data_IF_376598647656
#
_entry.id   IF_376598647656
#
_cell.length_a   1.000
_cell.length_b   1.000
_cell.length_c   1.000
_cell.angle_alpha   90.00
_cell.angle_beta   90.00
_cell.angle_gamma   90.00
#
_symmetry.space_group_name_H-M   'P 1'
#
loop_
_entity.id
_entity.type
_entity.pdbx_description
1 polymer ?
#
# COMPACT_ATOMS: atom_id res chain seq x y z
N UNK A 1 -10.39 20.85 5.61
CA UNK A 1 -9.59 20.22 4.43
C UNK A 1 -10.24 20.14 3.36
N UNK A 2 -9.50 20.44 1.90
CA UNK A 2 -9.94 20.19 0.77
C UNK A 2 -10.39 18.56 0.55
N UNK A 3 -11.14 18.04 0.66
CA UNK A 3 -11.47 16.43 0.68
C UNK A 3 -10.92 15.91 -1.00
N UNK A 4 -11.39 16.63 -1.84
CA UNK A 4 -10.41 16.22 -2.84
C UNK A 4 -8.96 15.50 -3.28
N UNK A 5 -8.35 16.74 -2.68
CA UNK A 5 -6.93 16.64 -2.12
C UNK A 5 -6.56 15.00 -1.32
N UNK A 6 -7.46 15.33 -0.44
CA UNK A 6 -7.04 14.02 0.40
C UNK A 6 -7.88 12.11 -0.06
N UNK A 7 -9.20 12.60 -0.97
CA UNK A 7 -9.20 11.19 -1.81
C UNK A 7 -7.94 11.16 -3.14
N UNK A 8 -7.36 11.98 -3.76
CA UNK A 8 -6.36 11.72 -4.74
C UNK A 8 -4.97 11.74 -3.91
N UNK A 9 -4.58 12.06 -2.78
CA UNK A 9 -3.78 11.75 -1.61
C UNK A 9 -3.81 9.93 -1.38
N UNK A 10 -4.96 9.19 -1.05
CA UNK A 10 -5.46 7.91 -0.59
C UNK A 10 -5.34 7.11 -1.81
N UNK A 11 -6.20 7.55 -3.35
CA UNK A 11 -5.22 7.10 -4.39
C UNK A 11 -4.24 6.80 -4.82
N UNK A 12 -2.91 7.53 -4.60
CA UNK A 12 -1.86 7.88 -4.99
C UNK A 12 -1.23 6.50 -3.87
N UNK A 13 -1.91 6.76 -2.68
CA UNK A 13 -1.07 5.71 -1.57
C UNK A 13 -1.23 4.00 -1.35
N UNK A 14 -2.82 4.10 -2.26
CA UNK A 14 -3.03 2.59 -2.99
C UNK A 14 -2.36 2.21 -4.10
N UNK A 15 -2.14 2.67 -4.91
CA UNK A 15 -0.79 2.18 -5.75
C UNK A 15 0.03 2.17 -5.60
N UNK A 16 0.67 2.92 -4.53
CA UNK A 16 1.90 2.81 -3.68
C UNK A 16 2.43 1.65 -3.19
N UNK A 17 1.09 1.28 -2.32
CA UNK A 17 1.33 -0.15 -1.35
C UNK A 17 1.19 -1.19 -2.45
N UNK A 18 0.34 -1.13 -3.49
CA UNK A 18 -0.08 -2.55 -3.66
C UNK A 18 1.91 -2.49 -4.75
N UNK A 19 2.47 -1.30 -5.43
CA UNK A 19 3.50 -1.41 -5.95
C UNK A 19 4.80 -1.99 -4.78
N UNK A 20 4.43 -1.68 -3.47
CA UNK A 20 5.57 -2.00 -2.75
C UNK A 20 5.56 -3.42 -2.34
N UNK A 21 4.01 -3.95 -2.39
CA UNK A 21 3.57 -4.98 -1.90
C UNK A 21 3.87 -6.44 -2.51
N UNK A 22 3.75 -5.87 -4.29
CA UNK A 22 4.34 -6.89 -5.21
C UNK A 22 5.83 -6.94 -5.29
N UNK A 23 6.51 -5.97 -4.66
CA UNK A 23 8.03 -5.60 -5.03
C UNK A 23 9.10 -6.73 -3.72
N UNK A 24 8.05 -7.02 -2.52
CA UNK A 24 8.15 -7.68 -1.43
C UNK A 24 7.73 -8.79 -1.61
N UNK A 25 7.09 -9.64 -2.11
CA UNK A 25 6.26 -10.44 -2.41
C UNK A 25 7.57 -10.98 -3.86
N UNK A 26 7.82 -10.80 -4.69
CA UNK A 26 8.81 -10.74 -5.87
C UNK A 26 10.22 -11.19 -4.60
N UNK A 27 10.57 -10.22 -3.77
CA UNK A 27 12.22 -10.54 -3.16
C UNK A 27 11.60 -11.78 -2.06
N UNK A 28 10.44 -11.60 -1.35
CA UNK A 28 10.54 -12.56 -0.43
C UNK A 28 10.03 -14.19 -0.61
N UNK A 29 9.44 -14.37 -2.00
CA UNK A 29 9.02 -15.85 -2.41
C UNK A 29 9.32 -16.01 -3.88
N UNK A 30 9.65 -14.83 -4.80
CA UNK A 30 9.27 -15.60 -6.01
C UNK A 30 11.04 -15.42 -7.04
N UNK A 31 12.08 -14.50 -5.80
CA UNK A 31 13.52 -15.04 -6.28
C UNK A 31 14.05 -15.10 -5.06
N UNK A 32 13.88 -16.04 -4.02
CA UNK A 32 14.84 -16.36 -3.01
C UNK A 32 16.11 -16.44 -2.81
N UNK A 33 16.80 -17.43 -3.70
CA UNK A 33 17.99 -17.14 -4.10
C UNK A 33 18.67 -16.23 -4.12
N UNK A 34 18.44 -14.91 -5.06
CA UNK A 34 18.88 -14.02 -5.34
C UNK A 34 19.45 -12.81 -4.34
N UNK A 35 18.52 -13.02 -3.06
CA UNK A 35 18.51 -12.29 -1.44
C UNK A 35 18.97 -12.96 -0.86
N UNK A 36 19.90 -12.06 0.13
CA UNK A 36 20.46 -12.72 1.72
C UNK A 36 18.69 -13.20 2.20
N UNK A 37 19.55 -14.22 3.29
CA UNK A 37 18.30 -13.79 4.52
C UNK A 37 17.77 -12.89 5.06
N UNK A 38 18.58 -11.80 5.33
CA UNK A 38 18.32 -10.44 6.12
C UNK A 38 17.41 -9.61 4.96
N UNK A 39 17.27 -9.84 3.92
CA UNK A 39 16.39 -8.79 2.94
C UNK A 39 15.41 -9.93 2.63
N UNK A 40 15.50 -10.99 2.69
CA UNK A 40 13.97 -11.78 2.79
C UNK A 40 13.15 -11.56 4.11
N UNK A 41 13.53 -11.48 5.13
CA UNK A 41 12.75 -11.05 6.53
C UNK A 41 12.84 -10.11 6.02
N UNK A 42 13.52 -9.09 6.18
CA UNK A 42 12.59 -7.76 5.37
C UNK A 42 11.47 -7.14 5.01
N UNK A 43 11.47 -8.16 3.86
CA UNK A 43 10.58 -8.04 2.98
C UNK A 43 9.40 -8.27 3.07
N UNK A 44 9.09 -9.63 4.18
CA UNK A 44 8.74 -10.09 4.44
C UNK A 44 7.77 -8.88 5.87
N UNK A 45 9.01 -8.49 6.62
CA UNK A 45 8.06 -7.36 7.46
C UNK A 45 7.65 -6.28 7.04
N UNK A 46 8.35 -5.67 5.42
CA UNK A 46 7.81 -4.41 4.68
C UNK A 46 6.19 -4.34 4.40
N UNK A 47 6.40 -6.19 3.75
CA UNK A 47 4.92 -6.84 2.95
C UNK A 47 3.46 -6.30 4.32
N UNK A 48 3.81 -6.50 5.61
CA UNK A 48 3.13 -6.25 6.57
C UNK A 48 2.61 -4.52 6.83
N UNK A 49 3.57 -4.01 6.79
CA UNK A 49 3.43 -2.65 6.70
C UNK A 49 2.87 -2.06 5.63
N UNK A 50 3.38 -2.38 4.10
CA UNK A 50 2.65 -2.21 2.72
C UNK A 50 1.31 -2.62 2.98
N UNK A 51 0.89 -3.71 3.25
CA UNK A 51 -0.06 -4.31 3.59
C UNK A 51 -1.55 -3.46 4.58
N UNK A 52 -1.15 -3.20 5.34
CA UNK A 52 -1.35 -1.54 6.54
C UNK A 52 -1.68 -0.64 6.30
N UNK A 53 -0.91 -0.52 5.29
CA UNK A 53 -0.46 1.04 4.21
C UNK A 53 -2.07 0.78 3.43
N UNK A 54 -1.75 0.40 2.51
CA UNK A 54 -3.22 0.17 2.12
C UNK A 54 -4.58 0.05 2.64
N UNK A 55 -4.76 -0.45 3.54
CA UNK A 55 -6.04 -0.66 4.23
C UNK A 55 -6.20 0.55 4.42
N UNK A 56 -5.51 1.58 5.41
CA UNK A 56 -5.53 2.73 5.57
C UNK A 56 -5.87 3.76 4.03
N UNK A 57 -4.86 3.45 3.29
CA UNK A 57 -5.14 4.31 2.34
C UNK A 57 -6.37 4.35 1.70
N UNK A 58 -7.20 2.95 1.79
CA UNK A 58 -8.56 2.84 1.15
C UNK A 58 -9.56 3.24 2.26
N UNK A 59 -9.78 3.46 3.72
CA UNK A 59 -10.33 3.91 4.31
C UNK A 59 -10.23 5.48 4.03
N UNK A 60 -8.82 6.09 4.20
CA UNK A 60 -9.18 7.88 3.87
C UNK A 60 -9.96 7.56 2.37
N UNK A 61 -9.16 7.21 1.44
CA UNK A 61 -10.23 6.94 0.01
C UNK A 61 -12.13 7.42 -0.11
N UNK A 62 -12.06 6.27 1.11
CA UNK A 62 -13.58 6.38 1.29
C UNK A 62 -14.08 7.31 1.91
N UNK A 63 -13.89 7.39 3.21
CA UNK A 63 -13.86 8.99 3.77
C UNK A 63 -13.78 10.10 2.96
N UNK A 64 -12.70 10.42 2.26
CA UNK A 64 -12.26 11.97 1.34
C UNK A 64 -13.82 11.66 0.07
N UNK A 65 -14.47 10.04 -0.65
CA UNK A 65 -15.10 10.32 -1.42
C UNK A 65 -17.20 10.50 -0.90
N UNK A 66 -16.81 9.87 0.44
CA UNK A 66 -17.94 10.32 1.05
C UNK A 66 -18.55 11.39 1.38
N UNK A 67 -17.45 12.74 1.84
CA UNK A 67 -17.55 13.67 2.03
C UNK A 67 -17.97 14.68 1.11
N UNK A 68 -17.19 13.97 -0.54
CA UNK A 68 -17.97 14.79 -1.49
C UNK A 68 -19.12 14.22 -2.03
N UNK A 69 -20.12 13.72 -1.68
CA UNK A 69 -21.04 12.68 -1.71
C UNK A 69 -20.82 12.23 -3.34
N UNK A 70 -19.71 11.40 -3.43
CA UNK A 70 -19.52 10.56 -4.63
C UNK A 70 -19.74 9.07 -3.91
N UNK A 71 -19.89 7.64 -5.01
CA UNK A 71 -19.69 6.31 -4.77
C UNK A 71 -18.56 6.52 -3.36
N UNK A 72 -18.41 5.21 -3.29
CA UNK A 72 -17.17 4.76 -2.17
C UNK A 72 -16.42 3.43 -2.69
#
# INVERSE_FOLDING_TARGET
MKFPFLTRIAEILLVLSVAIMLLTIWVGYLAPDDFSMATQIGAHISLIFAATLLKIAYVLRCVGRHEQHLEV
#
